data_IF_774495277092
#
_entry.id   IF_774495277092
#
_cell.length_a   1.000
_cell.length_b   1.000
_cell.length_c   1.000
_cell.angle_alpha   90.00
_cell.angle_beta   90.00
_cell.angle_gamma   90.00
#
_symmetry.space_group_name_H-M   'P 1'
#
loop_
_entity.id
_entity.type
_entity.pdbx_description
1 polymer ?
#
# COMPACT_ATOMS: atom_id res chain seq x y z
N UNK A 1 -36.07 33.74 10.83
CA UNK A 1 -35.76 33.23 9.59
C UNK A 1 -34.75 33.76 9.59
N UNK A 2 -33.96 32.43 9.31
CA UNK A 2 -32.48 32.51 9.18
C UNK A 2 -32.33 31.58 7.71
N UNK A 3 -31.92 32.72 6.72
CA UNK A 3 -31.48 32.28 5.87
C UNK A 3 -30.62 31.20 5.52
N UNK A 4 -30.42 30.18 5.72
CA UNK A 4 -29.35 29.53 5.34
C UNK A 4 -29.18 29.09 3.71
N UNK A 5 -28.54 30.51 3.46
CA UNK A 5 -27.98 29.90 1.83
C UNK A 5 -26.60 28.57 2.22
N UNK A 6 -27.86 27.61 1.70
CA UNK A 6 -27.03 26.41 1.88
C UNK A 6 -25.57 26.69 0.89
N UNK A 7 -24.50 26.78 1.12
CA UNK A 7 -22.69 26.89 -0.04
C UNK A 7 -23.32 25.92 -1.24
N UNK A 8 -23.35 26.05 -2.21
CA UNK A 8 -23.65 25.52 -3.55
C UNK A 8 -22.00 25.02 -3.79
N UNK A 9 -22.12 23.48 -4.69
CA UNK A 9 -21.12 22.77 -4.53
C UNK A 9 -21.54 22.97 -6.46
N UNK A 10 -20.57 23.16 -7.33
CA UNK A 10 -20.52 22.99 -8.92
C UNK A 10 -20.40 21.63 -9.42
N UNK A 11 -21.42 20.50 -9.68
CA UNK A 11 -20.71 19.23 -10.39
C UNK A 11 -21.02 19.04 -11.71
N UNK A 12 -20.12 18.19 -12.78
CA UNK A 12 -20.29 17.96 -13.73
C UNK A 12 -21.58 16.64 -13.93
N UNK A 13 -22.51 16.66 -13.08
CA UNK A 13 -23.00 15.48 -13.60
C UNK A 13 -23.30 14.34 -14.82
N UNK A 14 -23.23 15.04 -15.56
CA UNK A 14 -22.98 14.59 -17.42
C UNK A 14 -21.80 13.82 -17.83
N UNK A 15 -20.77 14.13 -16.53
CA UNK A 15 -19.76 13.18 -16.88
C UNK A 15 -19.55 12.12 -15.76
N UNK A 16 -20.42 11.97 -15.09
CA UNK A 16 -20.22 10.99 -13.82
C UNK A 16 -21.75 9.77 -13.84
N UNK A 17 -22.70 10.63 -14.12
CA UNK A 17 -24.02 9.67 -14.22
C UNK A 17 -23.82 9.45 -15.52
N UNK A 18 -23.64 8.42 -15.82
CA UNK A 18 -24.04 7.64 -17.21
C UNK A 18 -25.14 6.12 -16.93
N UNK A 19 -25.80 6.32 -18.02
CA UNK A 19 -26.74 5.35 -17.92
C UNK A 19 -27.25 4.03 -16.68
N UNK A 20 -25.93 3.56 -17.28
CA UNK A 20 -25.82 1.86 -16.27
C UNK A 20 -25.61 2.19 -14.48
N UNK A 21 -25.23 3.28 -14.24
CA UNK A 21 -25.42 3.53 -12.88
C UNK A 21 -26.66 3.80 -12.73
N UNK A 22 -26.65 2.90 -11.18
CA UNK A 22 -28.08 2.71 -10.83
C UNK A 22 -28.58 3.88 -9.71
N UNK A 23 -29.25 4.86 -9.83
CA UNK A 23 -29.65 5.89 -8.73
C UNK A 23 -29.71 5.46 -7.65
N UNK A 24 -30.68 4.50 -7.45
CA UNK A 24 -31.47 4.16 -6.26
C UNK A 24 -32.69 5.26 -5.98
N UNK A 25 -32.52 5.29 -4.62
CA UNK A 25 -33.91 6.40 -3.68
C UNK A 25 -33.24 7.43 -4.62
N UNK A 26 -32.39 8.19 -4.54
CA UNK A 26 -31.79 9.48 -5.23
C UNK A 26 -32.31 9.63 -6.67
N UNK A 27 -32.81 8.88 -7.59
CA UNK A 27 -33.12 9.33 -9.15
C UNK A 27 -34.78 9.93 -8.43
N UNK A 28 -35.25 9.88 -7.65
CA UNK A 28 -36.52 10.86 -7.48
C UNK A 28 -35.86 12.15 -7.09
N UNK A 29 -35.18 12.84 -6.60
CA UNK A 29 -34.10 14.18 -6.15
C UNK A 29 -34.36 14.97 -7.63
N UNK A 30 -34.83 16.08 -7.57
CA UNK A 30 -35.39 17.22 -8.83
C UNK A 30 -34.17 17.91 -8.39
N UNK A 31 -33.83 18.46 -10.27
CA UNK A 31 -32.95 19.45 -10.66
C UNK A 31 -33.71 20.01 -11.16
N UNK A 32 -33.08 21.59 -11.44
CA UNK A 32 -33.35 22.76 -12.28
C UNK A 32 -32.49 22.49 -13.29
N UNK A 33 -33.31 22.57 -14.57
CA UNK A 33 -32.50 22.20 -15.45
C UNK A 33 -33.15 23.51 -16.65
N UNK A 34 -32.11 23.40 -17.82
CA UNK A 34 -32.77 24.47 -18.88
C UNK A 34 -32.96 23.37 -20.17
N UNK A 35 -33.60 23.93 -21.01
CA UNK A 35 -33.82 22.51 -22.64
C UNK A 35 -34.37 23.98 -22.92
N UNK A 36 -33.96 23.82 -24.58
CA UNK A 36 -34.67 24.47 -25.93
C UNK A 36 -36.12 24.11 -25.87
N UNK A 37 -36.82 25.63 -25.94
CA UNK A 37 -38.45 25.48 -26.07
C UNK A 37 -39.33 24.66 -26.69
N UNK A 38 -38.36 23.69 -27.60
CA UNK A 38 -38.92 22.54 -28.09
C UNK A 38 -39.17 21.17 -27.50
N UNK A 39 -38.61 21.36 -26.21
CA UNK A 39 -38.40 19.83 -25.33
C UNK A 39 -37.57 18.77 -25.25
N UNK A 40 -37.06 18.57 -26.69
CA UNK A 40 -36.38 18.15 -27.10
C UNK A 40 -34.93 18.55 -27.19
N UNK A 41 -34.22 17.72 -26.98
CA UNK A 41 -32.69 17.95 -26.45
C UNK A 41 -31.77 17.21 -24.65
N UNK A 42 -30.43 17.79 -24.95
CA UNK A 42 -29.51 17.63 -23.51
C UNK A 42 -30.62 18.26 -22.50
N UNK A 43 -30.47 18.24 -20.96
CA UNK A 43 -30.41 18.98 -20.03
C UNK A 43 -29.66 20.07 -19.81
N UNK A 44 -29.24 21.01 -19.74
CA UNK A 44 -28.42 21.85 -19.32
C UNK A 44 -28.38 22.79 -17.67
N UNK A 45 -27.27 22.99 -16.80
CA UNK A 45 -27.36 23.26 -15.05
C UNK A 45 -27.52 24.82 -15.62
N UNK A 46 -26.82 25.68 -16.66
CA UNK A 46 -26.83 26.44 -16.69
C UNK A 46 -27.74 27.20 -18.19
N UNK A 47 -28.40 28.35 -17.95
CA UNK A 47 -28.83 28.73 -19.09
C UNK A 47 -27.90 29.90 -20.47
N UNK A 48 -27.14 29.99 -19.49
CA UNK A 48 -25.83 30.91 -20.11
C UNK A 48 -25.14 29.60 -21.28
N UNK A 49 -24.92 28.12 -21.07
CA UNK A 49 -24.46 27.19 -22.08
C UNK A 49 -24.35 27.10 -23.81
N UNK A 50 -23.47 27.13 -23.96
CA UNK A 50 -22.85 27.66 -25.21
C UNK A 50 -23.87 26.67 -26.40
N UNK A 51 -23.92 25.55 -25.93
CA UNK A 51 -24.94 24.46 -26.61
C UNK A 51 -26.41 24.94 -26.53
N UNK A 52 -27.07 25.41 -25.51
CA UNK A 52 -28.11 26.37 -25.78
C UNK A 52 -28.37 27.71 -26.38
N UNK A 53 -27.21 28.36 -26.88
CA UNK A 53 -27.13 29.54 -27.86
C UNK A 53 -27.93 29.43 -29.46
N UNK A 54 -27.75 28.20 -29.64
CA UNK A 54 -28.60 27.98 -30.96
C UNK A 54 -30.21 28.18 -30.87
N UNK A 55 -31.06 27.94 -29.52
CA UNK A 55 -31.83 27.83 -29.26
C UNK A 55 -32.89 29.77 -29.20
N UNK A 56 -33.91 29.43 -29.78
CA UNK A 56 -34.29 31.07 -29.92
C UNK A 56 -35.38 31.07 -28.75
N UNK A 57 -35.69 30.37 -27.68
CA UNK A 57 -36.15 30.26 -26.23
C UNK A 57 -35.34 29.50 -25.42
N UNK A 58 -35.46 29.70 -24.17
CA UNK A 58 -34.83 28.34 -23.74
C UNK A 58 -35.85 28.03 -22.41
N UNK A 59 -36.74 27.02 -21.21
CA UNK A 59 -37.29 26.73 -20.95
C UNK A 59 -36.51 26.03 -19.12
N UNK A 60 -36.69 26.62 -18.35
CA UNK A 60 -36.76 26.40 -16.93
C UNK A 60 -37.56 24.99 -16.50
N UNK A 61 -36.64 24.16 -16.18
CA UNK A 61 -37.77 22.69 -15.64
C UNK A 61 -37.43 22.31 -14.50
N UNK A 62 -37.89 21.72 -13.93
CA UNK A 62 -37.38 20.74 -12.68
C UNK A 62 -37.96 19.21 -13.18
N UNK A 63 -36.46 18.66 -13.29
CA UNK A 63 -36.59 16.93 -14.06
C UNK A 63 -35.91 16.37 -12.69
N UNK A 64 -36.55 15.04 -12.43
CA UNK A 64 -36.04 13.85 -11.65
C UNK A 64 -34.72 13.70 -12.16
N UNK A 65 -33.64 12.67 -11.20
CA UNK A 65 -32.71 12.32 -12.24
C UNK A 65 -32.64 11.07 -12.65
N UNK A 66 -33.50 10.25 -12.69
CA UNK A 66 -33.65 8.97 -13.41
C UNK A 66 -34.60 10.15 -14.68
N UNK A 67 -35.38 10.75 -14.99
CA UNK A 67 -36.08 11.18 -16.22
C UNK A 67 -34.89 11.97 -16.85
N UNK A 68 -33.66 12.02 -16.46
CA UNK A 68 -32.38 13.07 -16.70
C UNK A 68 -31.39 12.36 -17.51
N UNK A 69 -31.60 10.74 -17.30
CA UNK A 69 -30.87 9.76 -18.02
C UNK A 69 -30.45 9.84 -19.05
N UNK A 70 -29.32 10.04 -19.69
CA UNK A 70 -28.41 10.16 -21.22
C UNK A 70 -29.06 11.47 -21.88
N UNK A 71 -29.68 12.25 -21.05
CA UNK A 71 -29.72 13.85 -21.54
C UNK A 71 -28.81 14.87 -21.14
N UNK A 72 -28.15 14.41 -19.73
CA UNK A 72 -27.30 15.28 -19.44
C UNK A 72 -26.66 16.24 -20.46
N UNK A 73 -26.31 17.35 -20.20
CA UNK A 73 -24.81 17.94 -21.00
C UNK A 73 -23.60 17.57 -20.35
N UNK A 74 -22.97 17.07 -21.09
CA UNK A 74 -21.33 17.20 -19.87
C UNK A 74 -20.73 18.31 -19.99
N UNK A 75 -20.71 19.23 -20.65
CA UNK A 75 -19.92 20.51 -20.53
C UNK A 75 -20.81 21.71 -19.45
N UNK A 76 -22.07 21.23 -18.71
CA UNK A 76 -22.41 21.93 -18.01
C UNK A 76 -22.22 21.59 -16.32
N UNK A 77 -22.23 22.44 -15.46
CA UNK A 77 -21.97 22.40 -13.95
C UNK A 77 -23.56 22.31 -13.51
N UNK A 78 -23.86 21.98 -12.60
CA UNK A 78 -25.32 21.67 -11.58
C UNK A 78 -24.97 22.23 -10.23
N UNK A 79 -25.57 23.39 -9.71
CA UNK A 79 -25.70 23.65 -8.12
C UNK A 79 -26.22 23.14 -7.38
N UNK A 80 -25.41 22.03 -7.03
CA UNK A 80 -25.93 21.60 -5.59
C UNK A 80 -25.76 21.93 -4.23
N UNK A 81 -26.56 21.95 -3.81
CA UNK A 81 -26.56 22.43 -2.00
C UNK A 81 -25.33 21.07 -1.06
N UNK A 82 -24.58 21.97 -0.12
CA UNK A 82 -23.38 21.33 0.38
C UNK A 82 -23.94 20.41 1.05
N UNK A 83 -25.50 20.09 1.14
CA UNK A 83 -26.15 19.23 2.51
C UNK A 83 -26.51 18.23 1.75
N UNK A 84 -26.45 18.51 0.19
CA UNK A 84 -27.86 17.29 -0.84
C UNK A 84 -26.97 16.01 -0.41
N UNK A 85 -27.67 14.95 -0.36
CA UNK A 85 -26.73 13.53 -0.74
C UNK A 85 -26.45 13.12 -1.50
N UNK A 86 -26.90 13.62 -2.82
CA UNK A 86 -26.60 13.60 -4.12
C UNK A 86 -24.82 13.62 -4.22
N UNK A 87 -23.82 14.69 -3.43
CA UNK A 87 -22.56 14.83 -3.47
C UNK A 87 -21.92 13.74 -3.11
N UNK A 88 -22.63 13.09 -2.14
CA UNK A 88 -21.90 12.30 -1.41
C UNK A 88 -21.76 11.17 -2.46
N UNK A 89 -23.06 10.51 -3.03
CA UNK A 89 -23.21 9.78 -3.84
C UNK A 89 -22.42 10.17 -5.48
N UNK A 90 -22.51 11.13 -5.87
CA UNK A 90 -21.51 11.20 -7.12
C UNK A 90 -20.05 11.00 -6.56
N UNK A 91 -20.07 11.62 -5.44
CA UNK A 91 -18.27 10.97 -5.17
C UNK A 91 -18.04 9.67 -5.13
N UNK A 92 -19.14 8.75 -4.81
CA UNK A 92 -19.10 7.32 -4.97
C UNK A 92 -19.13 6.68 -6.36
N UNK A 93 -19.99 7.19 -7.42
CA UNK A 93 -20.00 7.29 -8.54
C UNK A 93 -18.86 7.46 -9.19
N UNK A 94 -17.87 8.26 -9.02
CA UNK A 94 -16.41 8.39 -9.21
C UNK A 94 -15.54 7.78 -8.96
N UNK A 95 -15.47 7.08 -7.57
CA UNK A 95 -14.81 5.94 -6.83
C UNK A 95 -14.78 4.68 -7.61
N UNK A 96 -16.06 4.15 -8.17
CA UNK A 96 -16.16 3.20 -8.77
C UNK A 96 -16.01 3.13 -9.99
N UNK A 97 -16.21 4.34 -10.56
CA UNK A 97 -15.88 4.58 -12.11
C UNK A 97 -14.03 4.80 -12.84
N UNK A 98 -13.73 5.57 -11.52
CA UNK A 98 -12.24 5.46 -12.02
C UNK A 98 -11.05 3.53 -11.84
N UNK A 99 -12.89 3.38 -11.34
CA UNK A 99 -11.73 1.38 -11.34
C UNK A 99 -11.86 0.88 -12.77
N UNK A 100 -12.41 1.45 -13.79
CA UNK A 100 -12.32 0.78 -15.01
C UNK A 100 -10.94 0.99 -15.61
N UNK A 101 -10.34 2.67 -15.46
CA UNK A 101 -8.96 2.83 -15.49
C UNK A 101 -7.58 2.16 -15.13
N UNK A 102 -7.98 1.84 -13.46
CA UNK A 102 -7.40 1.51 -12.80
C UNK A 102 -6.97 -0.24 -12.91
N UNK A 103 -7.91 -0.98 -13.40
CA UNK A 103 -8.08 -2.25 -13.83
C UNK A 103 -7.45 -2.36 -15.17
N UNK A 104 -6.55 -1.38 -15.95
CA UNK A 104 -6.31 -1.43 -17.05
C UNK A 104 -4.93 -1.78 -16.82
N UNK A 105 -3.98 -3.18 -17.24
CA UNK A 105 -2.39 -2.78 -17.18
C UNK A 105 -2.10 -1.30 -17.48
N UNK A 106 -0.93 -1.20 -16.60
CA UNK A 106 -0.36 0.33 -16.42
C UNK A 106 0.38 0.27 -17.90
N UNK A 107 -0.06 1.54 -18.73
CA UNK A 107 0.97 1.45 -19.82
C UNK A 107 2.20 1.73 -19.78
N UNK A 108 2.54 2.18 -18.39
CA UNK A 108 4.15 1.80 -18.37
C UNK A 108 5.02 0.76 -17.33
N UNK A 109 4.38 -0.26 -18.07
CA UNK A 109 4.99 -1.90 -17.51
C UNK A 109 5.87 -2.29 -18.24
N UNK A 110 7.13 -1.75 -18.28
CA UNK A 110 7.99 -1.15 -18.59
C UNK A 110 8.73 -2.71 -19.17
N UNK A 111 8.34 -3.29 -18.03
CA UNK A 111 9.49 -4.99 -17.78
C UNK A 111 8.71 -6.14 -18.57
N UNK A 112 9.17 -6.70 -19.15
CA UNK A 112 8.66 -8.05 -19.56
C UNK A 112 8.91 -9.21 -18.52
N UNK A 113 8.11 -10.36 -19.35
CA UNK A 113 8.59 -11.38 -18.27
C UNK A 113 9.72 -12.09 -18.18
N UNK A 114 11.15 -12.17 -19.25
CA UNK A 114 12.25 -12.31 -18.72
C UNK A 114 12.85 -11.34 -18.17
N UNK A 115 12.75 -10.16 -17.85
CA UNK A 115 13.02 -9.07 -17.03
C UNK A 115 12.75 -9.39 -15.39
N UNK A 116 10.89 -9.74 -15.25
CA UNK A 116 10.56 -10.31 -14.08
C UNK A 116 11.49 -11.70 -13.54
N UNK A 117 11.51 -12.57 -14.10
CA UNK A 117 11.68 -13.73 -13.94
C UNK A 117 13.53 -13.42 -13.57
N UNK A 118 14.37 -12.82 -14.89
CA UNK A 118 15.65 -11.92 -13.98
C UNK A 118 16.09 -11.60 -12.72
N UNK A 119 14.86 -10.70 -12.44
CA UNK A 119 14.64 -9.83 -11.29
C UNK A 119 14.77 -10.75 -9.97
N UNK A 120 13.59 -11.94 -10.39
CA UNK A 120 13.57 -12.62 -9.03
C UNK A 120 14.53 -13.74 -8.93
N UNK A 121 15.56 -13.92 -9.86
CA UNK A 121 16.42 -15.09 -9.59
C UNK A 121 17.55 -14.30 -9.34
N UNK A 122 17.64 -12.96 -9.55
CA UNK A 122 19.06 -12.21 -8.65
C UNK A 122 18.40 -12.23 -7.37
N UNK A 123 17.42 -11.39 -6.95
CA UNK A 123 16.82 -11.24 -5.77
C UNK A 123 16.82 -12.72 -4.66
N UNK A 124 17.07 -13.66 -5.18
CA UNK A 124 16.78 -15.12 -4.64
C UNK A 124 17.97 -14.92 -4.05
N UNK A 125 18.99 -14.06 -4.90
CA UNK A 125 20.72 -14.43 -3.92
C UNK A 125 21.27 -13.65 -2.71
N UNK A 126 19.99 -12.49 -3.07
CA UNK A 126 20.63 -11.19 -2.43
C UNK A 126 20.43 -9.87 -2.36
N UNK A 127 20.62 -8.82 -2.41
CA UNK A 127 19.82 -7.34 -2.60
C UNK A 127 21.04 -6.61 -3.70
N UNK A 128 22.51 -7.38 -3.49
CA UNK A 128 23.53 -7.03 -3.49
C UNK A 128 24.46 -7.98 -5.13
N UNK A 129 25.55 -7.87 -5.96
CA UNK A 129 26.35 -8.57 -6.26
C UNK A 129 27.29 -9.56 -5.52
N UNK A 130 27.39 -10.46 -4.83
CA UNK A 130 28.20 -11.28 -4.43
C UNK A 130 29.54 -11.42 -4.24
N UNK A 131 30.28 -10.92 -5.86
CA UNK A 131 31.30 -10.59 -5.87
C UNK A 131 32.19 -9.28 -5.42
N UNK A 132 32.98 -9.23 -4.39
CA UNK A 132 34.25 -8.49 -4.28
C UNK A 132 35.10 -7.90 -5.57
N UNK A 133 34.21 -6.35 -5.15
CA UNK A 133 35.27 -5.59 -6.40
C UNK A 133 36.71 -6.40 -6.11
N UNK A 134 37.40 -6.76 -7.41
CA UNK A 134 39.02 -7.45 -7.44
C UNK A 134 39.78 -5.77 -7.55
N UNK A 135 40.38 -5.61 -6.58
CA UNK A 135 41.15 -4.50 -6.39
C UNK A 135 43.00 -5.39 -7.25
N UNK A 136 42.62 -4.37 -8.10
CA UNK A 136 43.53 -4.46 -9.36
C UNK A 136 45.15 -3.50 -8.83
N UNK A 137 45.82 -4.15 -9.21
CA UNK A 137 47.15 -2.97 -9.40
C UNK A 137 47.40 -1.35 -9.48
N UNK A 138 46.23 -1.54 -10.56
CA UNK A 138 45.72 -0.41 -10.95
C UNK A 138 44.80 -0.13 -10.65
N UNK A 139 45.05 1.83 -9.91
CA UNK A 139 44.16 2.45 -9.30
C UNK A 139 42.44 2.58 -9.86
N UNK A 140 42.11 1.22 -10.54
CA UNK A 140 40.42 1.14 -11.53
C UNK A 140 40.22 -0.40 -10.76
N UNK A 141 39.37 -0.15 -9.63
CA UNK A 141 38.36 -1.27 -9.28
C UNK A 141 37.37 -1.22 -10.16
N UNK A 142 37.49 -2.66 -11.08
CA UNK A 142 37.02 -3.14 -12.41
C UNK A 142 35.80 -3.70 -11.35
N UNK A 143 34.89 -2.94 -10.28
CA UNK A 143 33.60 -3.37 -9.87
C UNK A 143 32.60 -4.29 -11.28
N UNK A 144 31.74 -5.52 -11.48
CA UNK A 144 31.23 -5.86 -12.52
C UNK A 144 30.07 -5.22 -12.52
N UNK A 145 29.92 -4.15 -13.21
CA UNK A 145 28.55 -2.96 -12.91
C UNK A 145 27.88 -3.49 -13.80
N UNK A 146 27.70 -4.28 -14.92
CA UNK A 146 26.38 -5.37 -15.39
C UNK A 146 25.76 -5.90 -14.43
N UNK A 147 26.68 -6.74 -13.05
CA UNK A 147 25.52 -7.23 -12.18
C UNK A 147 25.32 -6.13 -10.97
N UNK A 148 25.76 -5.06 -10.93
CA UNK A 148 25.49 -4.05 -10.19
C UNK A 148 24.28 -3.65 -11.30
N UNK A 149 24.11 -3.42 -11.60
CA UNK A 149 22.64 -2.64 -12.80
C UNK A 149 21.67 -3.54 -12.73
N UNK A 150 22.03 -4.89 -12.65
CA UNK A 150 21.02 -5.92 -12.42
C UNK A 150 20.54 -6.16 -11.59
N UNK A 151 21.04 -6.01 -10.10
CA UNK A 151 20.61 -5.72 -8.61
C UNK A 151 19.86 -4.70 -8.58
N UNK A 152 20.13 -3.75 -9.44
CA UNK A 152 19.48 -2.07 -9.58
C UNK A 152 18.20 -2.47 -9.79
N UNK A 153 18.19 -3.12 -11.45
CA UNK A 153 16.77 -3.10 -11.88
C UNK A 153 16.01 -4.17 -11.04
N UNK A 154 16.60 -5.02 -10.76
CA UNK A 154 15.51 -6.66 -9.94
C UNK A 154 15.04 -5.63 -8.67
N UNK A 155 15.59 -4.51 -7.59
CA UNK A 155 15.46 -3.36 -6.75
C UNK A 155 13.57 -2.95 -7.09
N UNK A 156 14.30 -2.18 -8.76
CA UNK A 156 13.38 -1.13 -9.16
C UNK A 156 12.16 -2.09 -9.71
N UNK A 157 12.05 -3.32 -10.05
CA UNK A 157 10.92 -4.27 -10.33
C UNK A 157 10.00 -4.34 -9.04
N UNK A 158 10.24 -4.76 -8.02
CA UNK A 158 9.79 -5.16 -6.73
C UNK A 158 9.33 -4.02 -6.25
N UNK A 159 10.24 -2.28 -5.90
CA UNK A 159 9.38 -1.48 -5.12
C UNK A 159 8.20 -1.00 -6.36
N UNK A 160 8.19 -1.41 -7.39
CA UNK A 160 7.02 -0.62 -8.58
C UNK A 160 5.88 -1.57 -8.56
N UNK A 161 6.35 -3.26 -8.28
CA UNK A 161 5.02 -4.26 -7.88
C UNK A 161 4.35 -3.51 -6.45
N UNK A 162 5.50 -3.24 -5.34
CA UNK A 162 5.30 -2.79 -4.39
C UNK A 162 4.18 -1.93 -4.47
N UNK A 163 4.55 -0.35 -5.09
CA UNK A 163 3.81 0.92 -5.07
C UNK A 163 3.02 0.77 -5.98
N UNK A 164 2.27 -0.25 -6.98
CA UNK A 164 0.81 -0.39 -8.24
C UNK A 164 0.27 -1.38 -6.97
N UNK A 165 0.72 -2.46 -6.60
CA UNK A 165 -0.02 -3.08 -5.69
C UNK A 165 -1.11 -2.10 -4.90
N UNK A 166 0.15 -1.64 -4.00
CA UNK A 166 -0.99 0.03 -3.01
C UNK A 166 -1.38 0.95 -3.59
N UNK A 167 -1.28 1.21 -4.62
CA UNK A 167 -1.99 2.02 -5.34
C UNK A 167 -3.32 1.65 -6.01
N UNK A 168 -3.29 0.05 -6.41
CA UNK A 168 -4.85 -0.52 -7.13
C UNK A 168 -5.49 -0.82 -5.92
N UNK A 169 -5.05 -1.26 -4.63
CA UNK A 169 -5.50 -1.29 -3.29
C UNK A 169 -6.39 0.27 -2.80
N UNK A 170 -6.27 1.06 -3.18
CA UNK A 170 -6.17 2.52 -2.61
C UNK A 170 -7.38 2.52 -3.01
N UNK A 171 -7.66 2.28 -4.78
CA UNK A 171 -9.01 2.03 -5.39
C UNK A 171 -10.35 1.73 -4.60
N UNK A 172 -9.77 0.30 -4.43
CA UNK A 172 -10.75 -0.82 -4.26
C UNK A 172 -11.45 -0.97 -3.03
N UNK A 173 -10.30 0.22 -2.00
CA UNK A 173 -11.22 0.57 -0.36
C UNK A 173 -11.87 1.70 -1.04
N UNK A 174 -11.59 2.47 -1.68
CA UNK A 174 -12.74 3.94 -1.75
C UNK A 174 -14.15 3.73 -2.57
N UNK A 175 -13.75 2.25 -3.24
CA UNK A 175 -15.25 1.69 -3.95
C UNK A 175 -15.75 1.03 -3.13
N UNK A 176 -14.99 0.28 -2.11
CA UNK A 176 -15.69 -0.61 -0.98
C UNK A 176 -16.37 0.53 -0.40
N UNK A 177 -16.02 1.20 0.15
CA UNK A 177 -16.72 2.46 1.14
C UNK A 177 -17.66 2.88 0.44
N UNK A 178 -17.37 3.68 -0.90
CA UNK A 178 -18.74 3.99 -1.65
C UNK A 178 -19.63 3.15 -1.64
N UNK A 179 -19.57 1.74 -1.89
CA UNK A 179 -20.92 0.37 -2.41
C UNK A 179 -21.15 0.28 -0.74
N UNK A 180 -20.63 0.68 0.30
CA UNK A 180 -21.01 0.13 1.59
C UNK A 180 -21.82 1.51 2.03
N UNK A 181 -21.97 2.85 1.49
CA UNK A 181 -22.46 4.30 1.85
C UNK A 181 -23.79 3.79 1.09
N UNK A 182 -23.64 3.26 -0.51
CA UNK A 182 -24.82 3.33 -1.42
C UNK A 182 -24.71 1.71 -1.53
N UNK A 183 -25.66 1.20 -1.07
CA UNK A 183 -25.74 -0.81 -1.60
C UNK A 183 -26.11 -0.92 -2.90
N UNK A 184 -26.99 -0.09 -3.10
CA UNK A 184 -27.54 -0.25 -4.89
C UNK A 184 -26.77 -0.31 -5.51
N UNK A 185 -25.60 0.48 -5.51
CA UNK A 185 -24.15 0.36 -6.18
C UNK A 185 -23.69 -1.25 -6.72
N UNK A 186 -23.84 -1.93 -5.66
CA UNK A 186 -23.45 -3.20 -5.79
C UNK A 186 -23.26 -3.73 -7.12
N UNK A 187 -24.89 -4.56 -7.72
CA UNK A 187 -24.83 -5.26 -8.85
C UNK A 187 -23.93 -4.29 -9.90
N UNK A 188 -23.52 -2.93 -10.16
CA UNK A 188 -22.98 -2.08 -11.07
C UNK A 188 -20.97 -2.35 -10.76
N UNK A 189 -20.87 -1.80 -9.42
CA UNK A 189 -19.52 -1.99 -9.23
C UNK A 189 -19.09 -2.88 -8.93
N UNK A 190 -19.60 -4.27 -8.98
CA UNK A 190 -19.13 -6.07 -8.68
C UNK A 190 -18.56 -6.08 -9.83
N UNK A 191 -18.50 -6.44 -10.78
CA UNK A 191 -17.76 -6.64 -11.92
C UNK A 191 -16.52 -5.77 -11.72
N UNK A 192 -16.73 -4.53 -11.92
CA UNK A 192 -15.06 -3.90 -11.64
C UNK A 192 -14.38 -3.79 -10.77
N UNK A 193 -15.07 -4.27 -9.65
CA UNK A 193 -14.50 -4.62 -8.57
C UNK A 193 -13.48 -5.77 -8.45
N UNK A 194 -14.22 -7.11 -9.29
CA UNK A 194 -13.56 -8.02 -9.90
C UNK A 194 -12.77 -8.14 -10.34
N UNK A 195 -12.71 -6.87 -11.46
CA UNK A 195 -11.29 -7.32 -12.54
C UNK A 195 -10.11 -6.36 -12.02
N UNK A 196 -10.49 -5.35 -10.73
CA UNK A 196 -9.45 -4.85 -9.98
C UNK A 196 -8.74 -6.07 -9.51
N UNK A 197 -9.87 -6.34 -8.25
CA UNK A 197 -9.03 -7.62 -7.40
C UNK A 197 -8.11 -8.53 -8.13
N UNK A 198 -8.28 -8.64 -9.55
CA UNK A 198 -7.47 -9.75 -9.80
C UNK A 198 -6.42 -8.78 -10.48
N UNK A 199 -6.34 -7.66 -10.54
CA UNK A 199 -5.15 -6.80 -10.89
C UNK A 199 -4.69 -6.87 -9.86
N UNK A 200 -5.05 -6.82 -8.45
CA UNK A 200 -4.17 -6.39 -7.48
C UNK A 200 -3.44 -7.71 -6.83
N UNK A 201 -4.39 -9.26 -7.19
CA UNK A 201 -3.72 -10.47 -6.84
C UNK A 201 -2.52 -10.76 -8.08
N UNK A 202 -2.62 -9.98 -9.02
CA UNK A 202 -1.36 -10.05 -10.05
C UNK A 202 -0.23 -9.75 -9.29
N UNK A 203 -0.50 -7.95 -9.41
CA UNK A 203 0.88 -7.19 -8.71
C UNK A 203 1.47 -7.80 -7.21
N UNK A 204 0.15 -8.32 -6.51
CA UNK A 204 0.56 -9.23 -5.01
C UNK A 204 1.79 -10.56 -5.51
N UNK A 205 1.07 -11.39 -6.27
CA UNK A 205 2.10 -12.53 -6.70
C UNK A 205 3.36 -11.65 -7.12
N UNK A 206 3.51 -11.05 -8.52
CA UNK A 206 4.55 -10.90 -8.81
C UNK A 206 5.79 -10.53 -7.49
N UNK A 207 4.92 -9.50 -6.77
CA UNK A 207 6.02 -9.10 -5.29
C UNK A 207 6.26 -10.08 -4.12
N UNK A 208 5.26 -11.31 -4.57
CA UNK A 208 5.76 -11.87 -3.88
C UNK A 208 6.97 -13.46 -3.87
N UNK A 209 6.76 -13.03 -5.54
CA UNK A 209 7.72 -13.64 -6.44
C UNK A 209 9.64 -12.92 -6.45
N UNK A 210 9.29 -12.06 -6.04
CA UNK A 210 10.39 -10.90 -5.63
C UNK A 210 11.25 -10.70 -4.16
N UNK A 211 10.45 -11.41 -3.83
CA UNK A 211 10.98 -11.32 -1.68
C UNK A 211 11.30 -13.01 -1.71
N UNK A 212 11.73 -12.54 -0.45
CA UNK A 212 12.47 -14.39 0.07
C UNK A 212 11.93 -14.45 1.32
N UNK A 213 11.02 -15.24 1.60
CA UNK A 213 10.50 -15.64 2.64
C UNK A 213 11.43 -15.90 4.01
N UNK A 214 12.42 -16.69 3.81
CA UNK A 214 13.47 -16.80 5.21
C UNK A 214 14.09 -15.52 5.38
N UNK A 215 13.80 -14.31 4.70
CA UNK A 215 14.48 -13.41 5.36
C UNK A 215 13.23 -12.49 5.89
N UNK A 216 12.12 -12.63 5.67
CA UNK A 216 11.18 -12.46 6.46
C UNK A 216 11.15 -12.58 7.64
N UNK A 217 11.12 -14.06 7.59
CA UNK A 217 11.54 -14.94 8.88
C UNK A 217 12.37 -14.21 10.04
N UNK A 218 13.70 -14.37 9.46
CA UNK A 218 14.76 -13.78 10.15
C UNK A 218 14.13 -12.47 10.57
N UNK A 219 14.20 -11.32 9.87
CA UNK A 219 13.32 -10.35 10.29
C UNK A 219 12.24 -9.91 11.56
N UNK A 220 11.26 -11.19 11.46
CA UNK A 220 10.02 -11.49 12.74
C UNK A 220 10.88 -11.37 14.01
N UNK A 221 11.94 -11.84 13.93
CA UNK A 221 13.00 -12.17 15.31
C UNK A 221 13.52 -11.41 15.91
N UNK A 222 14.16 -9.81 15.06
CA UNK A 222 14.88 -8.98 15.46
C UNK A 222 14.33 -8.02 16.28
N UNK A 223 12.92 -7.76 17.05
CA UNK A 223 12.80 -7.22 18.19
C UNK A 223 12.85 -7.67 19.40
N UNK A 224 12.80 -9.04 19.09
CA UNK A 224 13.19 -9.89 20.22
C UNK A 224 14.73 -10.50 20.72
N UNK A 225 15.91 -10.00 19.76
CA UNK A 225 16.87 -9.86 20.50
C UNK A 225 17.32 -8.96 21.52
N UNK A 226 17.53 -9.27 22.55
CA UNK A 226 18.39 -8.61 23.56
C UNK A 226 19.18 -8.02 23.44
N UNK A 227 19.51 -6.54 23.78
CA UNK A 227 20.68 -5.67 23.77
C UNK A 227 22.19 -6.43 23.73
N UNK A 228 23.39 -6.94 23.06
CA UNK A 228 24.44 -7.20 23.35
C UNK A 228 25.23 -6.64 24.27
N UNK A 229 26.29 -7.06 24.66
CA UNK A 229 26.93 -6.80 25.82
C UNK A 229 27.99 -5.90 24.97
N UNK A 230 28.17 -4.72 24.66
CA UNK A 230 28.47 -3.85 23.63
C UNK A 230 29.97 -3.21 24.26
N UNK A 231 30.65 -4.49 24.63
CA UNK A 231 32.09 -3.42 25.54
C UNK A 231 33.07 -2.96 24.28
N UNK A 232 34.04 -2.06 24.67
CA UNK A 232 34.60 -1.37 23.39
C UNK A 232 35.88 -2.44 23.40
N UNK A 233 35.57 -3.34 21.91
CA UNK A 233 36.82 -4.07 21.42
C UNK A 233 38.02 -3.24 20.58
N UNK A 234 39.20 -3.72 20.72
CA UNK A 234 40.13 -3.10 20.46
C UNK A 234 40.06 -2.19 19.22
N UNK A 235 38.93 -3.13 17.78
CA UNK A 235 39.04 -2.31 16.80
C UNK A 235 38.29 -0.77 16.75
N UNK A 236 36.75 -0.72 18.21
CA UNK A 236 36.53 0.66 18.03
C UNK A 236 37.46 1.64 19.23
N UNK A 237 39.09 1.15 18.98
CA UNK A 237 39.49 2.25 20.22
C UNK A 237 39.79 3.81 19.27
N UNK A 238 39.53 4.09 18.06
CA UNK A 238 38.98 5.23 17.18
C UNK A 238 38.07 6.21 17.25
N UNK A 239 37.18 5.36 18.38
CA UNK A 239 35.79 6.28 19.04
C UNK A 239 36.04 6.83 19.65
N UNK A 240 37.04 6.74 21.06
CA UNK A 240 37.76 6.83 21.71
C UNK A 240 36.71 6.95 23.49
N UNK A 241 36.42 8.05 24.40
CA UNK A 241 35.37 7.87 25.30
C UNK A 241 34.11 7.41 25.12
N UNK A 242 33.51 7.64 23.84
CA UNK A 242 32.49 7.68 23.18
C UNK A 242 32.08 6.01 22.53
N UNK A 243 32.58 5.04 22.60
CA UNK A 243 32.34 4.58 21.61
C UNK A 243 31.08 3.42 22.37
N UNK A 244 31.17 3.07 23.54
CA UNK A 244 29.64 2.48 24.16
C UNK A 244 28.33 3.15 23.69
N UNK A 245 28.01 4.48 24.10
CA UNK A 245 27.28 4.67 23.50
C UNK A 245 26.75 5.12 22.26
N UNK A 246 28.14 5.47 20.80
CA UNK A 246 28.07 5.30 19.97
C UNK A 246 27.69 3.50 18.90
N UNK A 247 28.00 2.58 19.50
CA UNK A 247 27.85 1.27 19.52
C UNK A 247 26.38 0.75 19.89
N UNK A 248 26.16 1.27 20.72
CA UNK A 248 24.50 1.17 21.38
C UNK A 248 23.55 2.31 20.68
N UNK A 249 23.72 3.21 19.84
CA UNK A 249 23.12 3.82 18.64
C UNK A 249 23.13 2.72 17.18
N UNK A 250 24.30 2.43 17.48
CA UNK A 250 24.38 1.43 16.18
C UNK A 250 23.73 0.09 16.23
N UNK A 251 23.57 -0.27 17.40
CA UNK A 251 22.99 -1.59 17.26
C UNK A 251 21.13 -1.26 16.88
N UNK A 252 20.81 0.28 17.98
CA UNK A 252 19.76 0.24 17.47
C UNK A 252 19.47 0.87 16.36
N UNK A 253 19.59 1.48 15.25
CA UNK A 253 19.90 1.82 14.31
C UNK A 253 20.08 0.66 13.48
N UNK A 254 20.78 -0.12 13.73
CA UNK A 254 20.30 -1.83 12.65
C UNK A 254 19.23 -2.09 13.43
N UNK A 255 19.06 -2.83 14.10
CA UNK A 255 17.53 -3.58 14.92
C UNK A 255 16.45 -2.25 14.41
N UNK A 256 16.28 -1.36 14.01
CA UNK A 256 14.99 -0.97 13.85
C UNK A 256 14.75 -0.63 12.29
N UNK A 257 15.83 -0.59 11.75
CA UNK A 257 15.94 -0.59 10.24
C UNK A 257 15.44 -2.35 9.86
N UNK A 258 16.07 -3.27 10.40
CA UNK A 258 16.20 -4.69 9.87
C UNK A 258 14.77 -5.18 10.20
N UNK A 259 14.46 -4.74 11.23
CA UNK A 259 13.06 -4.88 11.55
C UNK A 259 11.83 -4.50 11.09
N UNK A 260 11.97 -3.62 10.13
CA UNK A 260 11.10 -3.25 9.28
C UNK A 260 11.29 -3.30 8.02
N UNK A 261 12.17 -4.41 7.65
CA UNK A 261 12.90 -4.29 5.93
C UNK A 261 11.88 -5.70 5.83
N UNK A 262 12.12 -6.03 4.13
CA UNK A 262 11.98 -7.89 3.46
C UNK A 262 13.25 -7.85 3.16
N UNK A 263 14.18 -7.17 3.27
CA UNK A 263 15.60 -7.60 2.79
C UNK A 263 16.36 -8.84 3.72
N UNK A 264 17.60 -9.14 3.32
CA UNK A 264 18.15 -10.06 3.94
C UNK A 264 19.22 -9.26 5.35
N UNK A 265 19.20 -9.94 5.96
CA UNK A 265 19.85 -9.62 7.42
C UNK A 265 21.06 -8.55 6.79
N UNK A 266 21.57 -9.54 6.73
CA UNK A 266 23.39 -8.51 5.72
C UNK A 266 23.01 -7.51 5.03
N UNK A 267 22.56 -7.53 4.40
CA UNK A 267 21.43 -6.41 3.37
C UNK A 267 21.22 -5.08 3.92
N UNK A 268 20.90 -5.26 5.45
CA UNK A 268 20.52 -3.59 6.18
C UNK A 268 21.79 -3.34 7.03
N UNK A 269 22.91 -3.64 6.75
CA UNK A 269 23.77 -3.19 7.80
C UNK A 269 24.86 -1.91 7.39
N UNK A 270 23.82 -0.98 6.30
CA UNK A 270 23.82 0.13 5.54
C UNK A 270 23.56 1.37 7.78
N UNK A 271 22.41 0.94 7.90
CA UNK A 271 21.71 1.75 8.59
C UNK A 271 22.95 1.68 10.01
N UNK A 272 23.47 1.22 10.44
CA UNK A 272 24.46 0.60 11.61
C UNK A 272 26.00 1.41 10.54
N UNK A 273 26.40 1.13 9.68
CA UNK A 273 27.31 1.59 9.19
C UNK A 273 27.62 3.17 8.96
N UNK A 274 26.17 3.98 8.96
CA UNK A 274 25.93 5.18 8.98
C UNK A 274 26.30 5.98 10.15
N UNK A 275 25.70 5.17 11.25
CA UNK A 275 25.87 5.99 12.89
C UNK A 275 27.45 5.90 12.76
N UNK A 276 28.27 4.80 12.18
CA UNK A 276 29.55 4.50 12.40
C UNK A 276 30.76 5.83 11.73
N UNK A 277 30.00 5.88 10.23
CA UNK A 277 30.99 6.97 10.03
C UNK A 277 30.40 8.41 10.24
N UNK A 278 29.37 8.39 10.59
CA UNK A 278 28.86 9.82 11.28
C UNK A 278 29.68 10.28 12.38
N UNK A 279 30.03 8.81 13.53
CA UNK A 279 30.91 8.72 14.48
C UNK A 279 32.28 9.71 14.11
N UNK A 280 32.70 8.93 13.01
CA UNK A 280 34.45 9.64 12.46
C UNK A 280 34.37 11.14 11.98
N UNK A 281 33.01 10.82 11.66
CA UNK A 281 33.14 12.49 10.34
C UNK A 281 34.21 12.32 9.54
N UNK A 282 34.99 13.80 9.81
CA UNK A 282 36.41 13.72 8.79
C UNK A 282 37.68 12.92 9.12
N UNK A 283 37.86 11.80 10.83
CA UNK A 283 38.47 11.32 11.02
C UNK A 283 38.86 9.98 10.59
N UNK A 284 39.97 10.06 9.96
CA UNK A 284 40.68 8.46 8.99
C UNK A 284 40.79 7.14 9.63
N UNK A 285 41.72 7.91 10.83
CA UNK A 285 42.67 7.00 11.71
C UNK A 285 41.62 6.31 12.54
N UNK A 286 41.96 4.67 12.00
CA UNK A 286 41.04 3.74 12.96
C UNK A 286 39.87 3.59 12.58
N UNK A 287 39.73 3.59 11.21
CA UNK A 287 37.85 4.00 10.76
C UNK A 287 37.51 2.75 10.11
N UNK A 288 38.70 2.04 9.15
CA UNK A 288 38.68 0.98 8.40
C UNK A 288 38.64 -0.47 9.88
N UNK A 289 39.21 -0.27 10.72
CA UNK A 289 39.44 -1.08 11.70
C UNK A 289 38.00 -1.24 12.53
N UNK A 290 37.80 -0.12 12.40
CA UNK A 290 36.31 0.07 13.15
C UNK A 290 35.17 -0.60 12.34
N UNK A 291 34.84 -0.58 11.17
CA UNK A 291 34.31 -1.03 9.97
C UNK A 291 34.01 -2.49 10.04
N UNK A 292 35.79 -2.91 10.20
CA UNK A 292 36.09 -4.65 9.65
C UNK A 292 34.97 -4.75 11.04
N UNK A 293 35.34 -4.10 12.50
CA UNK A 293 35.02 -4.89 13.61
C UNK A 293 33.14 -5.03 13.74
N UNK A 294 32.20 -3.63 13.01
CA UNK A 294 31.11 -3.42 13.20
C UNK A 294 30.78 -5.03 12.09
N UNK A 295 31.08 -5.38 11.09
CA UNK A 295 30.63 -6.06 10.08
C UNK A 295 31.16 -7.37 11.00
N UNK A 296 31.83 -7.73 11.83
CA UNK A 296 32.32 -8.60 12.38
C UNK A 296 31.10 -9.04 13.33
N UNK A 297 30.31 -7.80 14.21
CA UNK A 297 29.43 -7.30 14.87
C UNK A 297 28.19 -7.77 14.61
N UNK A 298 27.99 -7.35 13.76
CA UNK A 298 26.74 -7.44 12.50
C UNK A 298 26.27 -9.29 12.28
N UNK A 299 27.40 -9.43 11.85
CA UNK A 299 27.43 -10.89 11.65
C UNK A 299 27.25 -11.72 12.93
N UNK A 300 27.79 -11.38 13.80
CA UNK A 300 27.16 -12.16 15.35
C UNK A 300 25.76 -12.21 15.40
N UNK A 301 24.86 -10.72 15.57
CA UNK A 301 23.94 -10.78 15.64
C UNK A 301 23.02 -11.03 14.68
N UNK A 302 22.86 -11.69 13.24
CA UNK A 302 22.63 -12.48 12.15
C UNK A 302 22.46 -14.19 12.99
N UNK A 303 23.51 -14.40 13.33
CA UNK A 303 24.16 -15.53 13.93
C UNK A 303 22.64 -15.89 15.08
N UNK A 304 22.70 -14.93 15.88
CA UNK A 304 21.73 -15.03 17.08
C UNK A 304 20.50 -14.80 16.85
N UNK A 305 19.92 -13.71 15.68
CA UNK A 305 18.63 -14.01 14.71
C UNK A 305 17.98 -15.41 14.26
N UNK A 306 19.83 -15.72 13.37
CA UNK A 306 19.13 -17.25 13.10
C UNK A 306 19.00 -18.73 14.23
N UNK A 307 19.55 -18.63 14.91
CA UNK A 307 19.50 -19.31 16.13
C UNK A 307 18.13 -19.55 16.76
N UNK A 308 17.53 -18.04 17.23
CA UNK A 308 16.01 -18.05 17.44
C UNK A 308 15.08 -18.43 16.08
N UNK A 309 15.38 -18.59 15.18
CA UNK A 309 14.09 -18.65 13.91
C UNK A 309 14.73 -20.41 13.92
N UNK A 310 15.69 -20.91 14.16
CA UNK A 310 15.97 -22.24 14.09
C UNK A 310 15.14 -23.08 15.52
N UNK A 311 14.70 -22.55 16.18
CA UNK A 311 14.62 -22.90 17.60
C UNK A 311 12.83 -22.95 17.87
N UNK A 312 12.49 -22.38 16.55
CA UNK A 312 11.15 -22.16 16.21
C UNK A 312 10.28 -23.25 15.02
N UNK A 313 11.89 -23.45 14.40
CA UNK A 313 11.68 -24.12 12.73
C UNK A 313 10.26 -25.46 12.59
N UNK A 314 9.79 -26.20 13.54
CA UNK A 314 8.84 -27.09 13.81
C UNK A 314 7.40 -26.23 14.51
N UNK A 315 7.59 -24.85 14.78
CA UNK A 315 6.20 -24.75 15.34
C UNK A 315 4.92 -24.37 14.56
N UNK A 316 3.73 -24.75 14.88
CA UNK A 316 2.73 -24.87 13.77
C UNK A 316 2.30 -22.97 12.82
N UNK A 317 2.06 -23.08 12.05
CA UNK A 317 1.58 -22.05 11.24
C UNK A 317 0.33 -21.41 12.31
N UNK A 318 0.01 -20.24 12.12
CA UNK A 318 -1.10 -19.64 12.47
C UNK A 318 -1.68 -18.78 12.01
N UNK A 319 -3.41 -18.59 11.32
CA UNK A 319 -3.82 -17.83 10.91
C UNK A 319 -4.61 -16.92 11.40
N UNK A 320 -4.13 -15.52 10.67
CA UNK A 320 -4.17 -14.52 11.21
C UNK A 320 -5.26 -13.47 10.45
N UNK A 321 -5.96 -13.18 10.93
CA UNK A 321 -7.06 -11.29 9.92
C UNK A 321 -6.21 -9.87 10.09
N UNK A 322 -6.12 -9.59 9.25
CA UNK A 322 -5.45 -8.36 8.65
C UNK A 322 -6.75 -7.39 8.43
N UNK A 323 -6.29 -5.99 8.66
CA UNK A 323 -7.21 -5.03 8.04
C UNK A 323 -5.48 -4.46 7.38
N UNK A 324 -5.72 -4.00 6.20
CA UNK A 324 -4.74 -3.22 5.35
C UNK A 324 -4.87 -2.10 5.35
N UNK A 325 -4.26 -1.51 5.87
CA UNK A 325 -4.49 0.31 5.79
C UNK A 325 -4.27 0.71 4.46
N UNK A 326 -5.05 1.84 4.02
CA UNK A 326 -5.13 2.84 3.17
C UNK A 326 -3.64 3.91 2.69
N UNK A 327 -3.36 3.62 1.66
CA UNK A 327 -2.12 4.63 1.91
C UNK A 327 -2.42 6.23 2.39
N UNK A 328 -1.80 6.44 3.25
CA UNK A 328 -1.89 7.99 3.78
C UNK A 328 -1.69 9.22 2.45
N UNK A 329 -2.36 9.89 2.67
CA UNK A 329 -2.09 11.64 1.85
C UNK A 329 -1.55 12.27 3.03
N UNK A 330 -0.21 12.82 2.91
CA UNK A 330 -0.21 14.28 3.70
C UNK A 330 -0.76 15.74 3.30
N UNK A 331 -1.87 15.92 3.97
CA UNK A 331 -2.55 16.71 3.77
C UNK A 331 -2.42 18.63 3.17
N UNK A 332 -0.49 18.38 3.41
CA UNK A 332 -0.05 19.56 3.64
C UNK A 332 0.88 19.85 2.21
N UNK A 333 1.45 18.54 1.71
CA UNK A 333 2.27 18.65 0.69
C UNK A 333 1.60 17.66 -0.23
N UNK A 334 0.63 16.84 0.11
CA UNK A 334 0.55 15.42 -1.04
C UNK A 334 1.35 14.74 -1.71
N UNK A 335 2.44 14.55 -0.06
CA UNK A 335 3.18 13.35 -0.19
C UNK A 335 2.20 12.05 0.48
N UNK A 336 2.54 10.93 -0.79
CA UNK A 336 1.94 9.79 -0.13
C UNK A 336 2.47 8.86 1.08
N UNK A 337 1.98 8.85 1.79
CA UNK A 337 2.85 7.77 2.67
C UNK A 337 2.18 6.69 2.60
N UNK A 338 3.07 5.63 3.38
CA UNK A 338 2.17 3.88 3.36
C UNK A 338 2.35 3.77 4.76
N UNK A 339 1.25 3.80 5.35
CA UNK A 339 1.63 3.16 6.93
C UNK A 339 2.36 2.12 7.07
N UNK A 340 2.11 0.64 6.21
CA UNK A 340 2.87 -0.22 5.86
C UNK A 340 4.78 -0.06 5.94
N UNK A 341 4.79 -0.47 6.83
CA UNK A 341 6.62 -1.11 6.51
C UNK A 341 6.88 -2.37 5.32
N UNK A 342 7.56 -2.28 4.75
CA UNK A 342 8.68 -3.29 3.75
C UNK A 342 7.99 -4.54 3.75
N UNK A 343 8.47 -4.89 5.69
CA UNK A 343 8.17 -6.06 6.11
C UNK A 343 6.87 -6.40 6.29
N UNK A 344 6.34 -5.64 6.59
CA UNK A 344 4.49 -5.68 6.32
C UNK A 344 3.63 -6.04 5.29
N UNK A 345 4.43 -5.13 4.35
CA UNK A 345 4.01 -5.45 2.87
C UNK A 345 3.94 -6.52 2.30
N UNK A 346 5.55 -6.51 2.43
CA UNK A 346 6.22 -8.63 2.47
C UNK A 346 5.41 -9.82 2.73
N UNK A 347 4.95 -9.36 4.17
CA UNK A 347 3.64 -10.14 4.72
C UNK A 347 3.12 -10.70 4.05
N UNK A 348 2.08 -9.79 3.92
CA UNK A 348 1.02 -9.89 3.09
C UNK A 348 1.14 -10.32 1.56
N UNK A 349 2.20 -9.96 1.04
CA UNK A 349 2.52 -10.75 -0.09
C UNK A 349 2.93 -12.14 -0.25
N UNK A 350 3.46 -12.38 0.76
CA UNK A 350 4.35 -13.63 0.99
C UNK A 350 3.07 -15.16 1.63
N UNK A 351 2.43 -14.82 2.59
CA UNK A 351 1.47 -15.27 3.45
C UNK A 351 0.26 -15.28 3.42
N UNK A 352 -0.53 -14.56 2.18
CA UNK A 352 -1.82 -14.23 1.96
C UNK A 352 -2.67 -15.23 1.56
N UNK A 353 -3.93 -15.61 1.92
CA UNK A 353 -3.78 -16.89 1.77
C UNK A 353 -5.99 -16.88 0.98
N UNK A 354 -6.50 -15.99 1.66
CA UNK A 354 -7.87 -14.97 1.49
C UNK A 354 -7.49 -13.49 1.36
N UNK A 355 -8.68 -13.10 0.67
CA UNK A 355 -8.88 -11.75 0.79
C UNK A 355 -10.19 -10.82 0.31
N UNK A 356 -10.81 -9.82 1.18
CA UNK A 356 -12.11 -9.53 0.84
C UNK A 356 -11.64 -8.04 0.58
N UNK A 357 -10.97 -7.66 -0.62
CA UNK A 357 -10.75 -6.49 -1.07
C UNK A 357 -11.40 -5.47 -0.86
N UNK A 358 -12.76 -4.53 -1.23
CA UNK A 358 -13.16 -3.89 -1.05
C UNK A 358 -13.27 -3.70 0.33
N UNK A 359 -13.18 -4.65 1.81
CA UNK A 359 -13.08 -4.08 2.76
C UNK A 359 -11.78 -4.07 3.28
N UNK A 360 -10.69 -3.90 2.78
CA UNK A 360 -9.15 -4.44 3.08
C UNK A 360 -9.51 -5.04 3.85
N UNK A 361 -9.80 -6.26 4.05
CA UNK A 361 -9.71 -7.22 4.51
C UNK A 361 -8.74 -8.52 4.22
N UNK A 362 -7.74 -8.99 5.10
CA UNK A 362 -7.21 -10.24 4.04
C UNK A 362 -6.73 -11.54 5.28
N UNK A 363 -6.66 -12.61 5.26
CA UNK A 363 -6.09 -13.64 6.02
C UNK A 363 -4.91 -14.54 5.51
N UNK A 364 -3.76 -14.36 6.51
CA UNK A 364 -2.78 -14.66 6.41
C UNK A 364 -2.36 -16.09 7.06
N UNK A 365 -1.56 -17.08 6.12
CA UNK A 365 -0.96 -18.05 6.91
C UNK A 365 0.74 -17.93 7.53
N UNK A 366 0.87 -17.94 8.70
CA UNK A 366 1.79 -17.07 9.10
C UNK A 366 3.08 -18.51 9.65
N UNK A 367 4.23 -18.36 9.42
CA UNK A 367 4.88 -18.85 10.08
C UNK A 367 4.67 -18.55 12.15
N UNK A 368 5.11 -19.14 12.82
CA UNK A 368 4.55 -19.00 14.22
C UNK A 368 5.26 -17.49 14.76
N UNK A 369 6.85 -17.78 14.40
CA UNK A 369 6.97 -16.15 14.88
C UNK A 369 7.01 -14.97 14.27
N UNK A 370 6.52 -15.07 12.96
CA UNK A 370 6.18 -13.71 12.09
C UNK A 370 4.44 -13.32 12.81
N UNK A 371 3.71 -14.36 13.25
CA UNK A 371 2.14 -14.38 13.89
C UNK A 371 2.17 -13.58 15.10
N UNK A 372 3.19 -14.14 16.06
CA UNK A 372 3.51 -13.91 17.34
C UNK A 372 4.00 -12.39 17.23
N UNK A 373 5.36 -11.74 16.53
CA UNK A 373 5.15 -10.66 16.66
C UNK A 373 4.33 -9.70 15.86
N UNK A 374 3.27 -10.21 14.81
CA UNK A 374 2.36 -9.11 14.79
C UNK A 374 1.39 -9.04 15.56
N UNK A 375 0.92 -9.95 16.58
CA UNK A 375 0.19 -10.15 17.45
C UNK A 375 0.22 -9.37 18.78
N UNK A 376 1.68 -9.40 19.11
CA UNK A 376 2.10 -9.06 20.37
C UNK A 376 2.51 -7.41 19.76
N UNK A 377 2.79 -7.16 18.90
CA UNK A 377 3.57 -5.32 18.70
C UNK A 377 2.56 -5.14 17.55
N UNK A 378 0.83 -5.66 17.90
CA UNK A 378 0.22 -4.81 16.44
C UNK A 378 0.15 -3.44 16.52
N UNK A 379 0.82 -3.23 14.99
CA UNK A 379 1.35 -1.86 14.47
C UNK A 379 0.57 -1.15 14.24
N UNK A 380 0.89 0.36 15.09
CA UNK A 380 -0.33 1.01 14.81
C UNK A 380 -1.08 1.99 13.75
N UNK A 381 -0.42 1.07 12.66
CA UNK A 381 -1.10 0.77 11.01
C UNK A 381 -1.81 0.29 10.81
N UNK A 382 -2.17 -1.10 11.78
CA UNK A 382 -2.75 -2.43 11.15
C UNK A 382 -3.75 -3.00 12.43
N UNK A 383 -4.45 -3.62 11.91
CA UNK A 383 -5.75 -4.15 12.98
C UNK A 383 -5.25 -5.68 12.60
N UNK A 384 -4.69 -6.13 13.83
CA UNK A 384 -4.52 -7.74 13.73
C UNK A 384 -5.29 -8.63 14.42
N UNK A 385 -5.67 -9.73 14.08
CA UNK A 385 -6.34 -10.68 15.28
C UNK A 385 -5.81 -12.21 15.01
N UNK A 386 -6.10 -12.95 15.42
CA UNK A 386 -6.27 -14.34 15.37
C UNK A 386 -7.14 -15.06 15.25
N UNK A 387 -7.34 -15.82 13.90
CA UNK A 387 -8.25 -16.65 13.55
C UNK A 387 -8.53 -18.07 14.08
N UNK A 388 -9.38 -18.40 14.48
CA UNK A 388 -9.63 -19.89 15.25
C UNK A 388 -10.27 -20.76 13.94
N UNK A 389 -9.39 -21.68 13.72
CA UNK A 389 -9.74 -22.60 12.16
C UNK A 389 -10.15 -23.90 13.46
N UNK A 390 -9.91 -24.49 14.46
CA UNK A 390 -10.05 -25.64 14.92
C UNK A 390 -11.66 -25.37 15.79
N UNK A 391 -12.10 -24.39 16.68
CA UNK A 391 -13.48 -24.19 17.01
C UNK A 391 -14.19 -23.85 16.23
N UNK A 392 -14.10 -23.51 14.88
CA UNK A 392 -15.03 -22.85 14.04
C UNK A 392 -15.71 -23.96 12.76
N UNK A 393 -14.24 -24.41 12.44
CA UNK A 393 -14.72 -25.78 11.28
C UNK A 393 -15.22 -25.21 10.11
N UNK A 394 -15.01 -23.78 10.20
CA UNK A 394 -15.36 -22.75 8.91
C UNK A 394 -14.31 -23.06 7.47
N UNK A 395 -14.38 -22.60 6.51
CA UNK A 395 -13.74 -21.86 5.13
C UNK A 395 -13.15 -20.66 5.72
N UNK A 396 -11.86 -20.47 5.35
CA UNK A 396 -10.65 -19.14 5.49
C UNK A 396 -11.87 -17.87 5.29
N UNK A 397 -12.13 -17.86 3.95
CA UNK A 397 -13.18 -17.00 3.15
C UNK A 397 -14.44 -16.73 4.55
N UNK A 398 -14.95 -17.40 5.05
CA UNK A 398 -16.24 -17.62 5.77
C UNK A 398 -15.63 -17.05 6.94
N UNK A 399 -14.95 -17.74 7.84
CA UNK A 399 -14.05 -16.99 9.04
C UNK A 399 -13.70 -15.13 8.71
N UNK A 400 -13.14 -15.09 7.47
CA UNK A 400 -12.53 -13.64 7.08
C UNK A 400 -13.66 -12.52 7.12
N UNK A 401 -14.95 -13.42 6.35
CA UNK A 401 -15.97 -12.29 6.49
C UNK A 401 -16.78 -11.80 7.79
N UNK A 402 -16.85 -13.18 8.85
CA UNK A 402 -17.65 -13.01 9.64
C UNK A 402 -16.66 -11.85 10.62
N UNK A 403 -15.01 -12.15 11.00
CA UNK A 403 -14.56 -11.39 11.11
C UNK A 403 -14.62 -9.55 10.83
N UNK A 404 -15.02 -9.62 9.37
CA UNK A 404 -15.08 -8.25 9.16
C UNK A 404 -16.16 -8.06 9.11
N UNK A 405 -17.71 -7.77 9.95
CA UNK A 405 -18.65 -7.81 9.98
C UNK A 405 -18.58 -7.35 11.90
N UNK A 406 -17.77 -8.33 12.46
CA UNK A 406 -17.86 -7.89 13.68
C UNK A 406 -16.89 -6.99 14.06
N UNK A 407 -15.90 -6.66 13.36
CA UNK A 407 -15.38 -5.41 13.38
C UNK A 407 -14.94 -4.00 13.39
N UNK A 408 -16.39 -3.89 12.42
CA UNK A 408 -17.01 -3.30 11.55
C UNK A 408 -18.22 -2.61 12.17
N UNK A 409 -18.67 -3.71 12.46
CA UNK A 409 -19.86 -3.33 14.12
C UNK A 409 -18.97 -2.79 15.29
N UNK A 410 -18.01 -3.28 15.37
CA UNK A 410 -17.09 -1.94 16.78
C UNK A 410 -16.82 -0.93 16.65
N UNK A 411 -16.96 -0.41 14.74
CA UNK A 411 -16.36 1.29 14.91
C UNK A 411 -17.92 2.04 14.94
N UNK A 412 -18.93 1.16 14.83
CA UNK A 412 -20.26 2.22 14.74
C UNK A 412 -20.95 2.25 16.28
N UNK A 413 -20.17 1.74 17.57
CA UNK A 413 -20.41 1.92 18.65
C UNK A 413 -19.23 2.83 19.53
#
# INVERSE_FOLDING_TARGET
MPSTTSALRSVRLGQLLDADVPLGPLGDIHLTCHTPSSGKGKLHGDPGCSMLRSSHATQLMQVALREAVHKWCSNCRWPIPADSPLLAFVSAVAAVTDLKSASEPSPDTDFDETEELDAASALATGEYPQQECRATDDDTDECDQEAWDRFEQARLIRERHHDHWRYLHGYMLESGEAVAAFPWLHPWAAPLQEALAAAIERERSALADLLRPSALLETAVVPFLSEPELTPRPGFAGLGADAERILRRTWSSWQDKAARSWTALEDDDFAASSVLYDAFGRRRKGRDEAFAALDALVADWIVLARKMVAEHSNAPRQLVAIKIPAVEQDATYGHRRDPLSPWEAGLIATYQVAAIWPAGAAALLLPHLIAERLLMSTPGSMSVTRLDLEESGLPVNELLSHWVTADDAHKEL
#
